data_IF_823626744668
#
_entry.id   IF_823626744668
#
_cell.length_a   1.000
_cell.length_b   1.000
_cell.length_c   1.000
_cell.angle_alpha   90.00
_cell.angle_beta   90.00
_cell.angle_gamma   90.00
#
_symmetry.space_group_name_H-M   'P 1'
#
loop_
_entity.id
_entity.type
_entity.pdbx_description
1 polymer ?
#
# COMPACT_ATOMS: atom_id res chain seq x y z
N UNK A 1 45.83 0.93 23.40
CA UNK A 1 44.41 1.09 23.08
C UNK A 1 43.64 1.81 24.18
N UNK A 2 43.78 3.59 23.78
CA UNK A 2 43.01 3.94 24.72
C UNK A 2 41.78 4.02 24.64
N UNK A 3 41.02 4.14 25.76
CA UNK A 3 39.53 3.26 26.62
C UNK A 3 38.82 4.65 25.79
N UNK A 4 39.16 5.52 25.76
CA UNK A 4 38.34 6.75 25.74
C UNK A 4 37.95 7.60 24.44
N UNK A 5 38.30 7.06 23.53
CA UNK A 5 38.18 7.14 22.01
C UNK A 5 36.67 6.49 21.48
N UNK A 6 35.81 4.94 22.37
CA UNK A 6 34.50 4.88 22.00
C UNK A 6 33.58 5.76 22.45
N UNK A 7 33.67 6.13 23.92
CA UNK A 7 33.23 7.43 24.72
C UNK A 7 33.12 8.42 24.00
N UNK A 8 33.95 8.74 23.60
CA UNK A 8 33.81 10.68 22.47
C UNK A 8 32.71 10.73 21.67
N UNK A 9 33.21 9.30 20.64
CA UNK A 9 32.03 8.61 19.48
C UNK A 9 30.46 8.83 19.91
N UNK A 10 29.82 8.24 21.09
CA UNK A 10 28.86 8.10 21.29
C UNK A 10 28.36 9.37 21.76
N UNK A 11 29.25 10.58 22.53
CA UNK A 11 28.50 11.98 22.49
C UNK A 11 28.62 12.52 21.63
N UNK A 12 29.23 12.91 20.63
CA UNK A 12 29.59 13.57 19.42
C UNK A 12 28.11 12.87 18.78
N UNK A 13 27.86 11.64 18.27
CA UNK A 13 26.19 11.07 17.82
C UNK A 13 25.59 11.46 18.77
N UNK A 14 25.15 11.92 19.40
CA UNK A 14 24.01 11.95 20.73
C UNK A 14 23.87 13.82 20.19
N UNK A 15 24.73 14.96 20.11
CA UNK A 15 24.18 16.16 19.71
C UNK A 15 24.18 16.49 18.65
N UNK A 16 24.03 15.44 17.42
CA UNK A 16 23.29 15.96 15.43
C UNK A 16 21.99 15.04 15.41
N UNK A 17 21.53 14.61 16.70
CA UNK A 17 19.99 14.18 16.27
C UNK A 17 18.22 14.38 16.49
N UNK A 18 18.45 16.02 16.69
CA UNK A 18 17.37 16.05 17.15
C UNK A 18 16.94 17.64 16.25
N UNK A 19 16.56 17.65 15.08
CA UNK A 19 16.30 18.61 14.26
C UNK A 19 14.32 17.61 14.15
N UNK A 20 13.72 17.66 15.38
CA UNK A 20 12.16 17.96 15.08
C UNK A 20 11.64 18.94 14.31
N UNK A 21 11.63 18.69 12.81
CA UNK A 21 10.03 19.31 11.68
C UNK A 21 9.29 19.23 12.43
N UNK A 22 9.28 20.30 13.73
CA UNK A 22 7.46 20.74 13.91
C UNK A 22 7.19 20.97 12.55
N UNK A 23 6.78 20.37 11.59
CA UNK A 23 5.77 20.57 10.39
C UNK A 23 4.35 21.35 10.74
N UNK A 24 3.95 22.59 10.86
CA UNK A 24 2.77 23.07 10.79
C UNK A 24 2.15 22.13 9.89
N UNK A 25 1.17 21.36 10.04
CA UNK A 25 0.46 20.65 9.06
C UNK A 25 -0.25 21.67 9.23
N UNK A 26 -0.56 22.68 8.03
CA UNK A 26 -1.95 23.38 6.99
C UNK A 26 -2.97 21.74 7.17
N UNK A 27 -4.05 22.27 8.00
CA UNK A 27 -5.28 21.25 8.22
C UNK A 27 -5.86 20.97 6.36
N UNK A 28 -5.22 20.31 5.78
CA UNK A 28 -6.07 20.24 4.21
C UNK A 28 -7.03 19.33 4.72
N UNK A 29 -8.17 19.74 4.55
CA UNK A 29 -9.38 19.14 4.58
C UNK A 29 -8.89 18.62 3.30
N UNK A 30 -9.61 17.01 3.16
CA UNK A 30 -9.49 16.83 1.82
C UNK A 30 -11.09 16.64 1.02
N UNK A 31 -11.28 17.00 0.51
CA UNK A 31 -12.47 16.89 -0.68
C UNK A 31 -12.73 15.52 -0.30
N UNK A 32 -14.27 15.59 0.08
CA UNK A 32 -15.56 14.48 0.39
C UNK A 32 -15.25 13.98 -0.64
N UNK A 33 -15.21 14.21 -2.43
CA UNK A 33 -15.98 13.32 -3.27
C UNK A 33 -14.25 12.96 -3.83
N UNK A 34 -12.86 13.25 -3.39
CA UNK A 34 -11.86 12.37 -3.77
C UNK A 34 -12.15 11.84 -3.05
N UNK A 35 -12.22 11.67 -1.62
CA UNK A 35 -11.74 10.76 -0.64
C UNK A 35 -12.77 9.43 -1.12
N UNK A 36 -14.24 9.76 -1.46
CA UNK A 36 -15.39 8.86 -1.94
C UNK A 36 -14.20 8.15 -3.39
N UNK A 37 -14.28 8.55 -3.94
CA UNK A 37 -13.07 8.09 -5.42
C UNK A 37 -11.82 7.38 -4.86
N UNK A 38 -11.20 8.02 -4.18
CA UNK A 38 -10.38 7.05 -4.00
C UNK A 38 -10.54 5.96 -2.96
N UNK A 39 -11.20 5.93 -2.40
CA UNK A 39 -11.84 4.83 -1.32
C UNK A 39 -12.78 3.27 -2.63
N UNK A 40 -13.49 3.99 -3.27
CA UNK A 40 -13.84 3.03 -4.48
C UNK A 40 -12.94 2.54 -5.16
N UNK A 41 -12.10 3.11 -5.63
CA UNK A 41 -10.75 3.03 -6.32
C UNK A 41 -9.93 2.16 -5.76
N UNK A 42 -9.63 1.70 -4.54
CA UNK A 42 -8.79 1.38 -3.72
C UNK A 42 -9.46 -0.08 -2.69
N UNK A 43 -11.12 0.34 -2.68
CA UNK A 43 -11.99 -1.06 -1.97
C UNK A 43 -11.25 -2.21 -2.42
N UNK A 44 -11.01 -3.14 -1.86
CA UNK A 44 -10.44 -4.28 -1.96
C UNK A 44 -11.55 -5.33 -1.98
N UNK A 45 -12.46 -4.82 -1.22
CA UNK A 45 -14.02 -6.03 -1.09
C UNK A 45 -14.63 -5.81 -2.46
N UNK A 46 -14.74 -4.61 -2.88
CA UNK A 46 -15.15 -4.03 -4.39
C UNK A 46 -14.17 -4.76 -5.33
N UNK A 47 -12.81 -4.92 -5.36
CA UNK A 47 -11.85 -5.47 -6.34
C UNK A 47 -11.94 -7.17 -5.82
N UNK A 48 -12.21 -7.88 -5.15
CA UNK A 48 -12.39 -9.32 -4.75
C UNK A 48 -13.76 -9.77 -5.47
N UNK A 49 -14.90 -8.54 -5.19
CA UNK A 49 -16.18 -9.61 -6.15
C UNK A 49 -15.82 -9.32 -7.36
N UNK A 50 -15.33 -8.13 -8.25
CA UNK A 50 -14.75 -8.07 -9.57
C UNK A 50 -14.76 -8.90 -10.30
N UNK A 51 -12.98 -9.91 -9.08
CA UNK A 51 -12.84 -10.69 -9.60
C UNK A 51 -13.45 -12.27 -9.92
N UNK A 52 -14.11 -12.35 -8.94
CA UNK A 52 -14.97 -13.29 -8.52
C UNK A 52 -16.19 -13.49 -9.97
N UNK A 53 -16.77 -12.47 -9.84
CA UNK A 53 -18.33 -12.06 -11.01
C UNK A 53 -16.90 -12.94 -12.50
N UNK A 54 -15.96 -12.27 -12.77
CA UNK A 54 -14.93 -12.38 -13.97
C UNK A 54 -14.83 -13.80 -13.65
N UNK A 55 -14.32 -14.55 -12.55
CA UNK A 55 -14.43 -15.88 -12.46
C UNK A 55 -15.66 -16.87 -12.85
N UNK A 56 -16.46 -16.11 -12.44
CA UNK A 56 -17.52 -16.96 -13.08
C UNK A 56 -18.15 -16.76 -14.41
N UNK A 57 -17.88 -15.75 -14.91
CA UNK A 57 -17.97 -15.66 -16.47
C UNK A 57 -17.39 -16.76 -17.74
N UNK A 58 -16.28 -17.17 -17.07
CA UNK A 58 -15.16 -18.04 -17.50
C UNK A 58 -16.14 -19.80 -17.62
N UNK A 59 -16.97 -19.77 -16.40
CA UNK A 59 -17.66 -21.39 -16.93
C UNK A 59 -18.11 -21.87 -18.04
N UNK A 60 -18.54 -20.98 -18.88
CA UNK A 60 -19.91 -20.92 -20.04
C UNK A 60 -18.88 -21.25 -20.98
N UNK A 61 -17.62 -20.44 -20.85
CA UNK A 61 -16.57 -20.92 -22.73
C UNK A 61 -16.10 -22.19 -22.14
N UNK A 62 -15.42 -22.48 -20.60
CA UNK A 62 -14.94 -23.84 -20.18
C UNK A 62 -16.17 -24.64 -20.82
N UNK A 63 -17.11 -24.90 -20.08
CA UNK A 63 -18.49 -25.73 -20.78
C UNK A 63 -18.35 -25.94 -21.78
N UNK A 64 -18.40 -25.05 -23.24
CA UNK A 64 -18.24 -25.44 -24.64
C UNK A 64 -16.75 -25.79 -24.71
N UNK A 65 -15.72 -25.37 -24.45
CA UNK A 65 -14.38 -26.04 -24.61
C UNK A 65 -14.32 -27.64 -24.64
N UNK A 66 -14.71 -27.99 -23.57
CA UNK A 66 -15.05 -29.59 -23.10
C UNK A 66 -16.18 -30.48 -24.04
N UNK A 67 -17.31 -29.16 -25.00
CA UNK A 67 -17.66 -30.50 -25.99
C UNK A 67 -16.95 -29.89 -27.66
N UNK A 68 -15.62 -29.78 -27.38
CA UNK A 68 -15.10 -29.63 -28.83
C UNK A 68 -14.60 -31.07 -28.94
N UNK A 69 -14.49 -32.04 -29.99
CA UNK A 69 -13.51 -32.98 -30.44
C UNK A 69 -12.09 -32.83 -30.50
N UNK A 70 -11.21 -33.49 -29.35
CA UNK A 70 -10.04 -33.56 -29.34
C UNK A 70 -9.99 -34.36 -30.94
N UNK A 71 -8.92 -33.42 -31.22
CA UNK A 71 -8.81 -34.17 -32.45
C UNK A 71 -7.04 -35.26 -32.55
#
# INVERSE_FOLDING_TARGET
MNPSLPLVLIILACACGETAFARAQTEQHADLLGVYQAASLNDAQLSAARHDYNAQREAVPQARSGLLPNL
#
